data_IF_327916706626
#
_entry.id   IF_327916706626
#
_cell.length_a   1.000
_cell.length_b   1.000
_cell.length_c   1.000
_cell.angle_alpha   90.00
_cell.angle_beta   90.00
_cell.angle_gamma   90.00
#
_symmetry.space_group_name_H-M   'P 1'
#
loop_
_entity.id
_entity.type
_entity.pdbx_description
1 polymer ?
#
# COMPACT_ATOMS: atom_id res chain seq x y z
N UNK A 1 11.69 -31.83 -56.57
CA UNK A 1 11.23 -30.25 -56.48
C UNK A 1 11.23 -29.84 -55.64
N UNK A 2 11.98 -28.91 -54.63
CA UNK A 2 11.70 -28.00 -53.39
C UNK A 2 10.38 -26.72 -53.33
N UNK A 3 9.69 -27.14 -51.84
CA UNK A 3 9.32 -26.83 -51.56
C UNK A 3 9.06 -24.98 -51.18
N UNK A 4 8.45 -23.96 -51.70
CA UNK A 4 9.46 -22.66 -51.08
C UNK A 4 8.02 -22.12 -50.06
N UNK A 5 8.01 -22.07 -49.02
CA UNK A 5 7.13 -21.48 -48.12
C UNK A 5 7.40 -19.71 -48.28
N UNK A 6 6.34 -19.19 -48.48
CA UNK A 6 6.21 -17.27 -48.69
C UNK A 6 7.25 -16.98 -47.76
N UNK A 7 8.10 -16.02 -47.98
CA UNK A 7 8.78 -15.09 -46.72
C UNK A 7 7.72 -13.77 -46.61
N UNK A 8 7.05 -13.55 -45.84
CA UNK A 8 6.31 -12.22 -45.08
C UNK A 8 7.13 -11.14 -44.78
N UNK A 9 7.67 -10.75 -45.59
CA UNK A 9 8.24 -8.86 -45.20
C UNK A 9 7.51 -8.01 -44.58
N UNK A 10 7.64 -7.90 -43.69
CA UNK A 10 6.86 -6.88 -42.49
C UNK A 10 7.80 -5.74 -42.54
N UNK A 11 7.22 -4.95 -43.45
CA UNK A 11 7.57 -3.38 -44.00
C UNK A 11 7.97 -2.12 -42.64
N UNK A 12 9.35 -2.01 -42.55
CA UNK A 12 9.59 -1.41 -41.49
C UNK A 12 8.48 -0.36 -40.76
N UNK A 13 7.91 0.38 -41.65
CA UNK A 13 6.67 1.01 -41.00
C UNK A 13 5.45 0.24 -40.21
N UNK A 14 5.48 -0.69 -40.29
CA UNK A 14 4.19 -1.42 -39.54
C UNK A 14 4.79 -1.95 -37.92
N UNK A 15 5.73 -2.04 -38.22
CA UNK A 15 6.93 -1.93 -36.06
C UNK A 15 6.86 -0.33 -35.84
N UNK A 16 7.00 0.48 -36.54
CA UNK A 16 6.74 1.45 -36.25
C UNK A 16 5.51 2.00 -35.36
N UNK A 17 4.31 1.91 -36.09
CA UNK A 17 2.75 1.80 -35.73
C UNK A 17 2.15 0.95 -34.92
N UNK A 18 3.41 0.61 -34.31
CA UNK A 18 2.64 -0.94 -33.06
C UNK A 18 3.14 -0.26 -31.51
N UNK A 19 3.87 0.89 -31.85
CA UNK A 19 4.56 1.66 -30.70
C UNK A 19 4.16 2.82 -30.23
N UNK A 20 3.23 3.79 -30.95
CA UNK A 20 2.40 4.57 -30.51
C UNK A 20 1.35 3.92 -29.91
N UNK A 21 1.40 4.73 -28.69
CA UNK A 21 0.00 4.04 -27.79
C UNK A 21 -0.41 2.92 -27.94
N UNK A 22 0.17 2.40 -26.64
CA UNK A 22 0.02 2.03 -25.37
C UNK A 22 -0.72 2.60 -24.38
N UNK A 23 -1.81 2.79 -24.28
CA UNK A 23 -2.31 3.73 -22.82
C UNK A 23 -1.50 3.48 -21.59
N UNK A 24 -0.76 4.74 -21.12
CA UNK A 24 0.28 4.58 -20.09
C UNK A 24 -0.93 3.78 -19.05
N UNK A 25 -0.49 2.81 -18.40
CA UNK A 25 -1.69 2.15 -17.10
C UNK A 25 -1.58 3.61 -16.40
N UNK A 26 -3.06 3.40 -16.11
CA UNK A 26 -3.55 4.24 -14.93
C UNK A 26 -3.70 4.06 -13.33
N UNK A 27 -3.36 2.57 -13.70
CA UNK A 27 -2.79 2.12 -12.45
C UNK A 27 -1.52 2.50 -11.60
N UNK A 28 -1.78 3.76 -10.97
CA UNK A 28 -0.02 3.89 -9.78
C UNK A 28 -0.19 2.99 -9.22
N UNK A 29 0.51 2.60 -8.65
CA UNK A 29 1.08 1.28 -7.19
C UNK A 29 1.72 2.56 -5.43
N UNK A 30 0.54 1.88 -4.90
CA UNK A 30 1.03 2.33 -3.85
C UNK A 30 2.22 1.91 -3.47
N UNK A 31 3.20 2.26 -2.04
CA UNK A 31 4.20 2.30 -1.29
C UNK A 31 4.22 0.71 -1.04
N UNK A 32 5.18 -0.45 -1.09
CA UNK A 32 5.48 -1.22 -0.27
C UNK A 32 5.54 -0.81 1.14
N UNK A 33 4.70 -1.03 1.62
CA UNK A 33 5.25 -0.52 3.41
C UNK A 33 5.61 -2.20 4.03
N UNK A 34 5.38 -3.04 3.59
CA UNK A 34 5.95 -4.47 4.19
C UNK A 34 7.41 -4.19 4.87
N UNK A 35 7.04 -5.16 6.13
CA UNK A 35 8.36 -4.32 7.04
C UNK A 35 8.52 -3.30 7.73
N UNK A 36 7.81 -2.48 7.19
CA UNK A 36 8.22 -0.90 8.08
C UNK A 36 6.90 -0.31 8.78
N UNK A 37 6.52 -0.79 9.90
CA UNK A 37 5.74 -1.09 10.79
C UNK A 37 5.40 0.15 11.83
N UNK A 38 6.43 1.66 11.15
CA UNK A 38 6.44 3.06 12.23
C UNK A 38 5.65 3.44 11.51
N UNK A 39 4.94 4.84 11.96
CA UNK A 39 3.71 5.30 11.40
C UNK A 39 3.75 6.96 12.81
N UNK A 40 3.06 7.93 12.23
CA UNK A 40 2.95 9.04 12.90
C UNK A 40 1.56 9.62 12.44
N UNK A 41 0.88 10.27 13.39
CA UNK A 41 -0.25 10.98 13.10
C UNK A 41 -0.42 11.97 13.20
N UNK A 42 -0.75 13.10 13.14
CA UNK A 42 -1.20 14.59 13.61
C UNK A 42 -2.37 14.95 13.40
N UNK A 43 -3.04 15.70 14.01
CA UNK A 43 -4.27 16.76 13.56
C UNK A 43 -4.15 17.99 13.84
N UNK A 44 -4.33 19.13 13.25
CA UNK A 44 -4.42 20.26 13.83
C UNK A 44 -5.48 21.39 12.93
N UNK A 45 -6.53 21.81 13.81
CA UNK A 45 -7.05 22.63 13.33
C UNK A 45 -6.68 24.20 12.86
N UNK A 46 -7.29 24.64 11.68
CA UNK A 46 -7.36 25.43 11.18
C UNK A 46 -8.44 26.63 10.84
N UNK A 47 -8.21 28.21 10.98
CA UNK A 47 -9.98 28.50 10.66
C UNK A 47 -9.47 28.90 9.34
N UNK A 48 -9.40 28.29 8.27
CA UNK A 48 -9.95 28.71 7.36
C UNK A 48 -10.95 27.18 6.80
N UNK A 49 -11.94 27.62 5.56
CA UNK A 49 -12.18 26.18 4.79
C UNK A 49 -11.59 25.37 3.86
N UNK A 50 -11.81 24.10 3.57
CA UNK A 50 -10.87 23.09 3.43
C UNK A 50 -10.36 23.57 2.02
N UNK A 51 -10.73 23.87 1.39
CA UNK A 51 -10.54 24.34 0.33
C UNK A 51 -9.05 25.63 -0.21
N UNK A 52 -9.08 26.38 1.45
CA UNK A 52 -7.93 26.95 1.12
C UNK A 52 -6.79 26.18 2.26
N UNK A 53 -6.91 25.31 2.41
CA UNK A 53 -6.06 24.42 3.13
C UNK A 53 -5.43 23.73 1.86
N UNK A 54 -6.59 23.16 0.79
CA UNK A 54 -6.19 21.75 0.16
C UNK A 54 -5.09 22.66 -1.49
N UNK A 55 -5.98 24.44 -1.57
CA UNK A 55 -4.84 25.07 -2.23
C UNK A 55 -3.61 25.67 -1.92
N UNK A 56 -3.37 25.45 -0.49
CA UNK A 56 -2.09 25.55 0.28
C UNK A 56 -1.08 24.34 -0.03
N UNK A 57 -1.59 23.27 -0.18
CA UNK A 57 -1.01 21.98 0.15
C UNK A 57 -0.54 21.60 -1.50
N UNK A 58 -1.67 21.69 -2.74
CA UNK A 58 -1.93 21.83 -4.34
C UNK A 58 -0.99 22.71 -4.87
N UNK A 59 -1.27 24.62 -4.61
CA UNK A 59 -0.70 25.42 -5.66
C UNK A 59 0.49 26.40 -4.66
N UNK A 60 0.39 26.38 -3.45
CA UNK A 60 1.21 27.08 -2.38
C UNK A 60 1.98 26.18 -1.46
N UNK A 61 2.15 25.02 -2.02
CA UNK A 61 3.15 24.01 -0.98
C UNK A 61 4.28 24.50 -1.06
N UNK A 62 5.44 25.79 -1.90
CA UNK A 62 6.38 26.25 -2.34
C UNK A 62 6.88 27.14 -1.24
N UNK A 63 5.31 27.64 -0.77
CA UNK A 63 5.48 29.33 -0.14
C UNK A 63 5.74 28.53 1.59
N UNK A 64 5.55 27.34 2.06
CA UNK A 64 5.57 26.88 3.44
C UNK A 64 6.16 25.66 3.43
N UNK A 65 6.46 24.89 2.44
CA UNK A 65 7.34 23.23 2.63
C UNK A 65 8.83 23.72 2.00
N UNK A 66 8.94 24.10 0.64
CA UNK A 66 9.81 23.83 -0.27
C UNK A 66 10.61 25.09 -0.08
N UNK A 67 12.11 24.67 -0.10
CA UNK A 67 13.02 25.73 -0.45
C UNK A 67 12.47 27.10 -1.57
N UNK A 68 12.70 28.46 -1.75
CA UNK A 68 12.16 28.92 -2.63
C UNK A 68 13.12 28.93 -4.10
N UNK A 69 11.88 28.27 -4.87
CA UNK A 69 12.88 27.91 -6.19
C UNK A 69 13.01 26.52 -6.27
N UNK A 70 13.15 25.39 -5.23
CA UNK A 70 13.39 24.39 -5.25
C UNK A 70 12.40 23.60 -6.42
N UNK A 71 10.77 23.85 -5.30
CA UNK A 71 10.02 22.94 -5.90
C UNK A 71 9.71 22.70 -7.67
N UNK A 72 9.05 21.55 -8.15
CA UNK A 72 9.05 20.49 -9.19
C UNK A 72 8.06 20.05 -8.85
N UNK A 73 6.73 20.24 -8.70
CA UNK A 73 5.75 19.70 -8.19
C UNK A 73 4.60 19.71 -9.86
N UNK A 74 3.57 18.35 -9.93
CA UNK A 74 2.58 18.78 -10.85
C UNK A 74 1.26 17.92 -9.95
N UNK A 75 0.09 18.23 -9.81
CA UNK A 75 -0.90 17.74 -9.08
C UNK A 75 -2.09 16.93 -9.79
N UNK A 76 -0.98 16.19 -10.41
CA UNK A 76 -1.89 15.21 -11.15
C UNK A 76 -1.80 13.97 -10.69
N UNK A 77 -2.98 13.61 -10.83
CA UNK A 77 -2.52 12.00 -10.05
C UNK A 77 -1.29 10.79 -11.23
N UNK A 78 -0.36 10.31 -10.63
CA UNK A 78 0.85 9.64 -10.91
C UNK A 78 1.63 10.91 -11.48
N UNK A 79 1.90 12.59 -11.37
CA UNK A 79 2.89 12.89 -11.55
C UNK A 79 4.20 12.82 -10.98
N UNK A 80 5.11 13.10 -10.60
CA UNK A 80 6.26 12.60 -9.82
C UNK A 80 6.65 14.39 -9.25
N UNK A 81 7.18 14.13 -8.24
CA UNK A 81 7.77 15.72 -7.52
C UNK A 81 9.17 15.43 -7.35
N UNK A 82 9.42 17.20 -6.58
CA UNK A 82 10.95 17.17 -6.00
C UNK A 82 10.77 18.57 -5.34
N UNK A 83 11.59 18.56 -4.58
CA UNK A 83 11.67 19.88 -3.68
C UNK A 83 12.82 19.65 -2.84
N UNK A 84 13.67 21.06 -2.47
CA UNK A 84 14.29 21.03 -1.01
C UNK A 84 13.47 21.56 0.04
N UNK A 85 13.57 20.93 1.13
CA UNK A 85 12.79 21.46 2.30
C UNK A 85 13.70 22.48 2.61
N UNK A 86 12.69 23.25 3.15
CA UNK A 86 13.37 24.60 3.85
C UNK A 86 13.69 24.65 4.95
N UNK A 87 14.90 25.70 5.62
CA UNK A 87 15.65 25.68 6.48
C UNK A 87 14.74 25.51 7.90
N UNK A 88 14.40 24.23 8.73
CA UNK A 88 14.02 24.49 9.65
C UNK A 88 15.03 24.94 11.20
N UNK A 89 14.44 25.72 11.69
CA UNK A 89 15.65 26.13 12.37
C UNK A 89 15.80 25.27 14.16
N UNK A 90 17.01 25.35 14.11
CA UNK A 90 17.83 24.14 14.66
C UNK A 90 18.89 22.98 14.67
N UNK A 91 18.72 22.52 13.12
CA UNK A 91 20.02 21.82 12.55
C UNK A 91 21.14 22.78 11.69
N UNK A 92 22.17 22.27 12.02
CA UNK A 92 23.33 23.00 11.22
C UNK A 92 22.84 22.91 9.87
N UNK A 93 23.19 24.23 9.09
CA UNK A 93 22.86 24.27 7.82
C UNK A 93 23.64 23.10 7.01
N UNK A 94 22.86 22.64 6.37
CA UNK A 94 23.33 21.01 5.46
C UNK A 94 23.91 21.73 4.02
N UNK A 95 25.13 21.47 4.15
CA UNK A 95 26.17 21.58 3.04
C UNK A 95 25.33 21.80 1.45
N UNK A 96 24.27 20.71 1.47
CA UNK A 96 23.63 20.19 0.07
C UNK A 96 22.23 20.93 0.58
N UNK A 97 20.73 21.18 0.09
CA UNK A 97 19.50 21.25 0.37
C UNK A 97 19.05 19.63 0.94
N UNK A 98 17.59 19.71 1.32
CA UNK A 98 16.96 18.04 2.08
C UNK A 98 16.22 17.77 0.83
N UNK A 99 16.61 17.28 -0.15
CA UNK A 99 15.92 16.47 -1.28
C UNK A 99 15.04 15.61 -0.80
N UNK A 100 14.05 15.87 -1.35
CA UNK A 100 12.49 15.33 -1.38
C UNK A 100 11.92 14.84 -2.80
N UNK A 101 11.78 13.70 -2.74
CA UNK A 101 11.15 13.09 -4.01
C UNK A 101 9.30 12.57 -3.70
N UNK A 102 9.07 12.37 -4.57
CA UNK A 102 7.95 11.50 -4.76
C UNK A 102 7.06 11.22 -5.83
N UNK A 103 5.34 11.15 -5.65
CA UNK A 103 4.68 10.92 -6.79
C UNK A 103 3.36 11.00 -6.30
N UNK A 104 2.63 11.98 -6.85
CA UNK A 104 0.87 11.60 -6.41
C UNK A 104 0.07 10.76 -6.51
N UNK A 105 -0.34 10.24 -5.34
CA UNK A 105 -1.00 9.06 -5.62
C UNK A 105 -2.44 9.08 -5.85
N UNK A 106 -3.04 10.05 -5.32
CA UNK A 106 -4.71 10.13 -5.29
C UNK A 106 -4.68 11.48 -4.67
N UNK A 107 -5.62 12.41 -5.32
CA UNK A 107 -5.93 13.62 -4.85
C UNK A 107 -8.13 13.74 -5.12
N UNK A 108 -8.94 14.31 -4.26
CA UNK A 108 -10.08 14.72 -3.96
C UNK A 108 -9.89 16.07 -3.60
N UNK A 109 -10.52 17.12 -4.55
CA UNK A 109 -10.66 18.13 -4.37
C UNK A 109 -11.06 18.47 -3.35
N UNK A 110 -10.55 19.07 -2.20
CA UNK A 110 -10.54 19.95 -0.72
C UNK A 110 -11.01 18.79 -0.16
N UNK A 111 -10.87 17.51 -0.08
CA UNK A 111 -11.02 16.72 0.89
C UNK A 111 -9.48 15.78 1.33
N UNK A 112 -9.00 15.34 0.38
CA UNK A 112 -7.93 14.45 0.43
C UNK A 112 -6.59 14.27 -0.51
N UNK A 113 -5.47 14.38 -0.04
CA UNK A 113 -4.38 13.73 -0.81
C UNK A 113 -3.06 13.04 -0.28
N UNK A 114 -2.95 12.16 -1.25
CA UNK A 114 -2.13 10.95 -1.10
C UNK A 114 -1.40 10.78 -1.50
N UNK A 115 0.37 10.89 -1.11
CA UNK A 115 1.47 11.34 -1.76
C UNK A 115 2.34 9.70 -1.07
N UNK A 116 3.46 9.27 -2.85
CA UNK A 116 4.51 8.48 -2.50
C UNK A 116 5.49 9.85 -2.20
N UNK A 117 5.96 9.45 -1.21
CA UNK A 117 7.01 10.13 -0.79
C UNK A 117 8.69 9.36 -0.20
N UNK A 118 9.43 10.31 0.09
CA UNK A 118 10.85 10.05 0.06
C UNK A 118 11.94 10.74 -0.05
N UNK A 119 12.56 10.90 0.69
CA UNK A 119 13.68 11.77 1.43
C UNK A 119 15.07 10.98 2.17
N UNK A 120 15.86 11.72 2.09
CA UNK A 120 17.57 11.13 2.44
C UNK A 120 17.49 10.68 3.87
N UNK A 121 19.21 10.92 4.40
CA UNK A 121 19.39 10.42 5.35
C UNK A 121 18.65 11.70 6.35
N UNK A 122 17.97 11.36 7.46
CA UNK A 122 17.59 12.15 8.74
C UNK A 122 15.90 12.72 8.29
N UNK A 123 15.44 12.03 7.10
CA UNK A 123 13.98 12.20 6.76
C UNK A 123 13.71 10.41 6.52
N UNK A 124 13.08 9.88 5.43
CA UNK A 124 12.94 8.56 5.42
C UNK A 124 14.25 7.62 5.03
N UNK A 125 15.01 8.23 5.13
CA UNK A 125 16.47 7.15 4.99
C UNK A 125 16.57 6.19 3.75
N UNK A 126 15.43 6.67 2.42
CA UNK A 126 15.87 6.91 1.17
C UNK A 126 14.94 5.16 0.85
N UNK A 127 13.68 5.03 2.04
CA UNK A 127 12.79 4.45 2.09
C UNK A 127 11.01 5.17 1.40
N UNK A 128 10.65 4.58 0.27
CA UNK A 128 9.40 4.98 0.03
C UNK A 128 8.34 4.87 0.88
N UNK A 129 7.51 6.47 1.13
CA UNK A 129 6.72 5.96 2.62
C UNK A 129 5.41 6.54 1.91
N UNK A 130 3.89 6.86 2.80
CA UNK A 130 3.32 6.98 2.14
C UNK A 130 2.49 8.11 2.99
N UNK A 131 2.63 9.21 2.96
CA UNK A 131 2.10 10.48 3.48
C UNK A 131 0.71 10.42 2.70
N UNK A 132 -0.16 10.59 4.02
CA UNK A 132 -1.73 11.02 3.67
C UNK A 132 -2.31 12.35 4.50
N UNK A 133 -2.87 12.98 3.63
CA UNK A 133 -4.01 14.41 4.29
C UNK A 133 -4.66 14.63 4.02
N UNK A 134 -5.73 14.92 5.19
CA UNK A 134 -7.01 14.87 5.05
C UNK A 134 -7.45 16.30 5.67
N UNK A 135 -8.25 16.68 4.70
CA UNK A 135 -9.23 18.14 5.35
C UNK A 135 -10.57 18.08 5.39
N UNK A 136 -10.72 17.69 7.14
CA UNK A 136 -12.52 17.76 7.56
C UNK A 136 -13.09 18.99 8.06
N UNK A 137 -13.90 19.14 7.54
CA UNK A 137 -14.76 20.43 7.61
C UNK A 137 -15.09 20.35 9.22
N UNK A 138 -14.64 21.00 10.33
CA UNK A 138 -14.74 21.31 11.67
C UNK A 138 -15.84 22.28 11.79
N UNK A 139 -16.46 22.99 10.93
CA UNK A 139 -16.74 24.58 11.08
C UNK A 139 -17.10 25.25 9.96
N UNK A 140 -18.28 26.14 9.87
CA UNK A 140 -18.22 26.85 8.50
C UNK A 140 -17.06 27.95 8.40
N UNK A 141 -16.50 27.93 8.93
CA UNK A 141 -14.80 28.37 8.43
C UNK A 141 -13.36 27.49 8.85
N UNK A 142 -13.57 26.48 9.66
CA UNK A 142 -12.60 25.85 10.01
C UNK A 142 -12.60 24.68 9.64
N UNK A 143 -11.30 24.02 9.66
CA UNK A 143 -11.17 22.91 8.77
C UNK A 143 -9.98 21.75 10.25
N UNK A 144 -10.21 20.60 10.43
CA UNK A 144 -8.99 19.86 10.83
C UNK A 144 -8.24 19.25 9.93
N UNK A 145 -7.12 19.65 10.08
CA UNK A 145 -6.21 18.65 9.07
C UNK A 145 -5.50 17.53 9.80
N UNK A 146 -5.85 16.34 9.28
CA UNK A 146 -5.25 15.12 10.07
C UNK A 146 -3.90 14.62 8.84
N UNK A 147 -2.83 15.02 9.25
CA UNK A 147 -1.66 14.27 8.42
C UNK A 147 -1.43 12.89 9.50
N UNK A 148 -1.05 11.87 8.18
CA UNK A 148 -0.63 10.15 8.63
C UNK A 148 0.52 10.31 7.53
N UNK A 149 1.75 9.79 7.95
CA UNK A 149 2.94 9.70 7.49
C UNK A 149 3.16 7.83 7.80
N UNK A 150 3.22 7.32 6.86
CA UNK A 150 3.58 5.76 7.11
C UNK A 150 4.73 5.30 6.26
N UNK A 151 4.99 4.23 7.07
CA UNK A 151 6.28 3.47 6.59
C UNK A 151 7.76 3.64 6.94
N UNK A 152 7.93 4.15 8.42
CA UNK A 152 9.40 4.14 8.94
C UNK A 152 9.81 2.83 8.93
N UNK A 153 11.10 2.52 8.84
CA UNK A 153 11.87 1.79 8.67
C UNK A 153 11.93 1.48 10.40
N UNK A 154 12.55 2.25 11.41
CA UNK A 154 12.94 2.66 12.67
C UNK A 154 11.91 3.63 13.33
N UNK A 155 12.20 3.77 14.67
CA UNK A 155 11.35 4.34 15.11
C UNK A 155 11.96 5.52 15.59
N UNK A 156 12.95 5.99 15.63
CA UNK A 156 13.66 7.15 15.71
C UNK A 156 13.56 8.18 14.36
N UNK A 157 13.48 7.33 12.89
CA UNK A 157 13.06 7.92 11.98
C UNK A 157 11.63 8.36 11.84
N UNK A 158 10.65 7.67 12.62
CA UNK A 158 9.33 8.42 12.63
C UNK A 158 9.35 9.78 13.71
N UNK A 159 9.91 9.57 14.86
CA UNK A 159 9.85 10.30 15.76
C UNK A 159 11.06 11.36 15.27
N UNK A 160 11.92 11.54 14.48
CA UNK A 160 12.65 12.63 13.67
C UNK A 160 11.45 13.32 13.07
N UNK A 161 10.94 12.16 12.17
CA UNK A 161 9.82 13.04 10.94
C UNK A 161 8.87 13.98 11.98
N UNK A 162 7.88 13.34 12.64
CA UNK A 162 7.11 13.69 13.27
C UNK A 162 7.45 15.61 14.08
N UNK A 163 8.75 15.80 14.77
CA UNK A 163 9.19 16.86 15.33
C UNK A 163 9.43 17.90 14.07
N UNK A 164 9.79 17.41 12.26
CA UNK A 164 10.12 18.31 11.38
C UNK A 164 8.57 18.74 10.83
N UNK A 165 7.35 17.41 11.13
CA UNK A 165 6.23 18.08 10.38
C UNK A 165 5.66 18.87 11.58
N UNK A 166 5.37 18.88 12.33
CA UNK A 166 5.25 19.83 13.50
C UNK A 166 5.69 21.41 13.48
N UNK A 167 7.19 21.88 13.38
CA UNK A 167 7.78 22.19 12.90
C UNK A 167 7.06 22.99 10.98
N UNK A 168 6.75 22.22 9.99
CA UNK A 168 5.94 22.38 8.93
C UNK A 168 4.79 22.82 9.16
N UNK A 169 4.38 22.42 9.78
CA UNK A 169 2.68 22.68 10.06
C UNK A 169 2.59 23.88 10.81
N UNK A 170 3.35 24.47 11.75
CA UNK A 170 3.60 25.89 11.64
C UNK A 170 3.84 26.90 11.00
N UNK A 171 4.59 26.46 10.15
CA UNK A 171 5.27 27.10 8.84
C UNK A 171 3.72 27.37 8.02
N UNK A 172 3.20 26.06 8.08
CA UNK A 172 2.04 26.17 6.94
C UNK A 172 0.88 27.39 7.71
N UNK A 173 0.49 27.06 8.92
CA UNK A 173 -0.22 28.62 9.81
C UNK A 173 -0.12 30.08 9.53
N UNK A 174 1.46 29.90 9.64
CA UNK A 174 1.85 31.31 9.26
C UNK A 174 1.44 32.29 7.87
N UNK A 175 1.49 31.10 6.99
CA UNK A 175 0.55 31.10 5.58
C UNK A 175 -0.95 31.38 5.92
N UNK A 176 -1.63 31.13 6.53
CA UNK A 176 -3.02 30.89 6.47
C UNK A 176 -3.61 31.69 7.23
N UNK A 177 -3.98 32.68 6.79
CA UNK A 177 -4.70 33.92 7.63
C UNK A 177 -5.63 33.53 9.05
N UNK A 178 -5.42 33.82 10.26
CA UNK A 178 -6.12 33.80 11.27
C UNK A 178 -5.89 32.99 12.03
N UNK A 179 -4.37 31.24 11.44
CA UNK A 179 -3.95 30.52 11.86
C UNK A 179 -3.56 30.85 13.30
N UNK A 180 -3.25 30.34 14.42
CA UNK A 180 -2.60 30.36 15.59
C UNK A 180 -1.46 29.21 15.48
N UNK A 181 0.07 29.53 15.85
CA UNK A 181 0.99 28.25 16.25
C UNK A 181 0.10 27.39 16.45
N UNK A 182 0.66 26.36 15.77
CA UNK A 182 0.31 25.00 16.72
C UNK A 182 1.04 24.47 17.73
N UNK A 183 0.24 24.83 18.70
CA UNK A 183 1.10 25.01 20.27
C UNK A 183 1.50 22.93 20.30
N UNK A 184 2.35 22.36 21.12
CA UNK A 184 2.56 21.00 21.46
C UNK A 184 1.24 20.40 22.00
N UNK A 185 0.82 21.24 22.53
CA UNK A 185 -0.53 20.80 23.33
C UNK A 185 -1.68 20.59 22.92
N UNK A 186 -1.57 20.90 21.24
CA UNK A 186 -2.73 21.09 20.11
C UNK A 186 -3.21 19.56 19.58
N UNK A 187 -1.95 18.59 19.41
CA UNK A 187 -1.26 17.67 18.88
C UNK A 187 -2.02 16.46 19.88
N UNK A 188 -3.35 16.32 19.97
CA UNK A 188 -3.79 14.56 20.44
C UNK A 188 -2.56 13.70 19.20
N UNK A 189 -1.57 12.88 20.34
CA UNK A 189 -0.83 12.26 19.74
C UNK A 189 -1.61 10.78 19.80
N UNK A 190 -2.26 10.86 18.43
CA UNK A 190 -3.34 9.89 17.81
C UNK A 190 -1.97 8.85 17.72
N UNK A 191 -2.54 7.87 18.44
CA UNK A 191 -1.64 6.60 18.49
C UNK A 191 -2.77 6.40 17.36
N UNK A 192 -1.82 5.89 16.01
CA UNK A 192 -2.02 5.76 14.78
C UNK A 192 -3.90 5.08 14.81
N UNK A 193 -5.19 5.76 15.05
CA UNK A 193 -6.59 4.89 15.43
C UNK A 193 -6.36 4.91 13.70
N UNK A 194 -6.84 3.39 13.84
CA UNK A 194 -6.86 2.50 12.44
C UNK A 194 -8.16 3.26 11.82
N UNK A 195 -8.33 3.30 10.29
CA UNK A 195 -9.77 3.27 9.89
C UNK A 195 -10.42 2.64 10.92
N UNK A 196 -11.86 3.44 10.73
CA UNK A 196 -12.63 2.45 12.00
C UNK A 196 -12.59 0.94 11.72
N UNK A 197 -12.67 -0.22 12.47
CA UNK A 197 -12.59 -1.13 12.09
C UNK A 197 -13.61 -1.80 11.17
N UNK A 198 -13.40 -1.94 9.83
CA UNK A 198 -14.10 -2.47 9.34
C UNK A 198 -14.90 -3.77 8.96
N UNK A 199 -14.41 -4.89 10.03
CA UNK A 199 -14.74 -5.64 10.93
C UNK A 199 -14.70 -5.58 11.90
N UNK A 200 -15.39 -6.92 12.64
CA UNK A 200 -15.26 -7.28 13.94
C UNK A 200 -14.00 -8.33 14.33
N UNK A 201 -13.39 -7.90 15.47
CA UNK A 201 -12.07 -8.87 15.26
C UNK A 201 -11.62 -10.30 14.95
N UNK A 202 -10.77 -10.75 14.13
CA UNK A 202 -10.72 -12.03 13.39
C UNK A 202 -9.68 -12.87 14.11
N UNK A 203 -9.76 -14.22 14.68
CA UNK A 203 -8.40 -14.47 14.77
C UNK A 203 -7.38 -14.75 13.67
N UNK A 204 -6.19 -14.25 14.03
CA UNK A 204 -5.48 -14.56 12.98
C UNK A 204 -5.17 -16.38 12.59
N UNK A 205 -5.09 -16.84 13.07
CA UNK A 205 -4.90 -17.88 12.89
C UNK A 205 -5.91 -19.10 12.28
N UNK A 206 -7.35 -18.05 12.55
CA UNK A 206 -8.38 -18.87 11.72
C UNK A 206 -8.40 -17.91 10.00
N UNK A 207 -7.86 -17.33 10.37
CA UNK A 207 -7.42 -16.38 8.97
C UNK A 207 -6.40 -16.90 7.94
N UNK A 208 -5.82 -17.39 8.96
CA UNK A 208 -4.29 -18.19 8.13
C UNK A 208 -4.59 -19.41 7.19
N UNK A 209 -5.49 -20.43 8.02
CA UNK A 209 -6.35 -21.39 7.56
C UNK A 209 -7.04 -20.86 6.41
N UNK A 210 -8.01 -20.14 6.37
CA UNK A 210 -8.90 -19.65 5.32
C UNK A 210 -8.07 -19.69 4.13
N UNK A 211 -6.85 -18.56 4.57
CA UNK A 211 -5.88 -18.29 3.47
C UNK A 211 -5.65 -19.09 2.71
N UNK A 212 -5.06 -20.34 3.20
CA UNK A 212 -4.91 -21.36 2.87
C UNK A 212 -5.56 -22.19 1.68
N UNK A 213 -6.69 -22.41 2.65
CA UNK A 213 -7.93 -22.94 1.92
C UNK A 213 -8.00 -22.25 0.74
N UNK A 214 -8.76 -20.95 0.43
CA UNK A 214 -8.58 -20.12 -1.11
C UNK A 214 -7.49 -20.08 -1.51
N UNK A 215 -6.27 -20.83 -1.48
CA UNK A 215 -5.03 -20.53 -2.08
C UNK A 215 -4.42 -21.60 -2.44
N UNK A 216 -5.53 -22.78 -2.26
CA UNK A 216 -5.03 -24.11 -2.54
C UNK A 216 -5.73 -24.83 -3.69
N UNK A 217 -6.72 -23.73 -4.38
CA UNK A 217 -6.80 -23.80 -5.81
C UNK A 217 -6.61 -22.72 -6.99
N UNK A 218 -7.29 -23.01 -8.22
CA UNK A 218 -6.99 -21.78 -8.82
C UNK A 218 -7.45 -20.90 -8.42
N UNK A 219 -6.97 -19.37 -9.03
CA UNK A 219 -7.93 -17.95 -8.49
C UNK A 219 -9.72 -18.46 -8.53
N UNK A 220 -10.38 -17.89 -7.47
CA UNK A 220 -11.80 -17.99 -7.43
C UNK A 220 -12.68 -19.50 -7.86
N UNK A 221 -11.84 -20.50 -7.80
CA UNK A 221 -12.09 -22.20 -7.15
C UNK A 221 -12.53 -22.41 -5.76
N UNK A 222 -11.87 -21.70 -4.96
CA UNK A 222 -12.06 -21.70 -3.51
C UNK A 222 -12.44 -20.35 -2.85
N UNK A 223 -13.40 -20.15 -2.27
CA UNK A 223 -13.79 -19.15 -1.83
C UNK A 223 -13.98 -19.06 0.20
N UNK A 224 -13.39 -18.28 0.45
CA UNK A 224 -13.91 -17.72 1.81
C UNK A 224 -13.90 -16.15 2.10
N UNK A 225 -14.73 -15.94 3.00
CA UNK A 225 -14.96 -14.30 3.43
C UNK A 225 -15.29 -14.27 4.58
N UNK A 226 -14.93 -13.01 5.71
CA UNK A 226 -15.05 -12.53 7.03
C UNK A 226 -16.64 -11.90 6.58
N UNK A 227 -17.68 -11.93 7.83
CA UNK A 227 -18.31 -11.13 8.09
C UNK A 227 -18.17 -9.84 8.57
N UNK A 228 -18.32 -9.06 8.13
CA UNK A 228 -18.04 -8.03 8.86
C UNK A 228 -18.52 -7.43 10.58
N UNK A 229 -19.81 -7.99 10.33
CA UNK A 229 -20.52 -7.91 12.06
C UNK A 229 -19.81 -8.94 12.96
N UNK A 230 -19.52 -9.88 12.57
CA UNK A 230 -18.83 -10.43 13.61
C UNK A 230 -17.78 -11.18 13.75
N UNK A 231 -16.67 -10.92 12.50
CA UNK A 231 -15.21 -11.60 12.75
C UNK A 231 -15.23 -12.96 11.90
N UNK A 232 -16.73 -14.00 11.54
CA UNK A 232 -16.51 -15.45 11.16
C UNK A 232 -16.14 -15.60 10.01
N UNK A 233 -15.46 -16.71 9.69
CA UNK A 233 -15.13 -16.58 8.58
C UNK A 233 -15.92 -18.01 7.89
N UNK A 234 -16.44 -17.39 6.60
CA UNK A 234 -17.24 -18.84 5.66
C UNK A 234 -17.02 -19.22 4.89
N UNK A 235 -16.78 -20.18 4.15
CA UNK A 235 -16.05 -21.16 3.32
C UNK A 235 -17.57 -21.25 2.17
N UNK A 236 -16.92 -21.87 1.03
CA UNK A 236 -17.66 -21.55 -0.03
C UNK A 236 -18.75 -23.02 0.21
N UNK A 237 -18.83 -23.73 0.86
CA UNK A 237 -20.19 -25.27 0.63
C UNK A 237 -20.60 -24.47 1.91
N UNK A 238 -20.95 -23.43 2.61
CA UNK A 238 -22.17 -23.25 3.75
C UNK A 238 -22.87 -21.69 3.24
N UNK A 239 -22.84 -21.54 2.10
CA UNK A 239 -23.85 -20.17 1.54
C UNK A 239 -24.64 -21.02 0.72
N UNK A 240 -25.47 -21.68 1.26
CA UNK A 240 -26.70 -22.50 0.66
C UNK A 240 -27.55 -21.93 1.53
N UNK A 241 -28.83 -21.11 1.10
CA UNK A 241 -30.18 -20.82 1.82
C UNK A 241 -30.08 -19.19 2.47
N UNK A 242 -30.12 -18.58 1.49
CA UNK A 242 -31.40 -17.57 1.28
C UNK A 242 -31.68 -17.24 0.21
N UNK A 243 -32.96 -18.10 0.13
CA UNK A 243 -34.33 -18.16 -0.84
C UNK A 243 -34.58 -17.19 -1.52
N UNK A 244 -33.68 -17.19 -2.71
CA UNK A 244 -34.42 -16.18 -3.68
C UNK A 244 -34.93 -17.99 -4.53
N UNK A 245 -36.29 -17.26 -4.63
CA UNK A 245 -37.21 -17.91 -5.49
C UNK A 245 -37.43 -17.50 -6.35
N UNK A 246 -37.11 -18.26 -7.67
CA UNK A 246 -37.33 -18.48 -8.60
C UNK A 246 -36.11 -17.97 -9.54
N UNK A 247 -34.98 -18.83 -10.14
CA UNK A 247 -34.54 -18.96 -11.20
C UNK A 247 -33.97 -20.13 -11.43
N UNK A 248 -34.59 -20.92 -12.51
CA UNK A 248 -34.31 -21.98 -13.18
C UNK A 248 -33.14 -21.93 -13.69
N UNK A 249 -32.05 -23.01 -14.07
CA UNK A 249 -31.11 -23.10 -14.91
C UNK A 249 -30.51 -22.13 -15.41
N UNK A 250 -29.04 -22.02 -14.87
CA UNK A 250 -27.85 -21.72 -16.33
C UNK A 250 -26.71 -21.08 -15.54
N UNK A 251 -25.54 -21.88 -15.90
CA UNK A 251 -23.93 -21.56 -15.39
C UNK A 251 -24.37 -19.80 -15.98
N UNK A 252 -24.62 -18.84 -15.00
CA UNK A 252 -24.21 -17.43 -14.93
C UNK A 252 -23.17 -17.38 -14.31
N UNK A 253 -22.05 -15.93 -14.82
CA UNK A 253 -21.34 -15.67 -14.27
C UNK A 253 -21.70 -14.68 -12.44
N UNK A 254 -21.45 -16.06 -11.80
CA UNK A 254 -21.90 -15.28 -10.03
C UNK A 254 -21.23 -14.11 -9.80
N UNK A 255 -20.95 -12.91 -10.49
CA UNK A 255 -20.86 -11.54 -10.37
C UNK A 255 -21.52 -11.60 -8.96
N UNK A 256 -20.94 -11.94 -7.61
CA UNK A 256 -21.88 -11.95 -6.53
C UNK A 256 -20.95 -10.40 -5.68
N UNK A 257 -22.14 -9.92 -5.77
CA UNK A 257 -21.68 -8.95 -4.75
C UNK A 257 -21.79 -9.01 -3.15
N UNK A 258 -20.02 -9.35 -3.14
CA UNK A 258 -19.89 -9.27 -1.70
C UNK A 258 -20.21 -7.93 -1.42
N UNK A 259 -21.34 -7.38 -0.68
CA UNK A 259 -22.02 -6.23 -0.34
C UNK A 259 -21.20 -5.74 1.10
N UNK A 260 -21.19 -4.96 1.02
CA UNK A 260 -20.92 -4.11 2.70
C UNK A 260 -20.90 -5.21 4.18
N UNK A 261 -21.37 -6.40 4.00
CA UNK A 261 -21.28 -7.42 5.11
C UNK A 261 -20.24 -8.50 4.91
N UNK A 262 -19.96 -8.56 4.08
CA UNK A 262 -18.74 -9.53 3.74
C UNK A 262 -17.04 -9.11 3.18
N UNK A 263 -15.86 -9.22 3.97
CA UNK A 263 -14.96 -9.49 3.32
C UNK A 263 -13.90 -10.48 2.44
N UNK A 264 -13.94 -10.17 1.20
CA UNK A 264 -13.51 -11.85 0.39
C UNK A 264 -11.91 -12.32 1.01
N UNK A 265 -11.77 -13.22 1.78
CA UNK A 265 -10.54 -13.75 1.85
C UNK A 265 -9.26 -13.62 0.58
N UNK A 266 -8.12 -13.39 0.58
CA UNK A 266 -7.57 -12.71 -0.84
C UNK A 266 -6.81 -14.28 -1.30
N UNK A 267 -6.55 -14.31 -2.59
CA UNK A 267 -5.86 -15.13 -3.03
C UNK A 267 -4.40 -15.11 -3.10
N UNK A 268 -3.66 -16.40 -2.38
CA UNK A 268 -1.93 -15.77 -2.51
C UNK A 268 -1.18 -14.89 -3.80
N UNK A 269 -2.11 -14.95 -5.14
CA UNK A 269 -1.70 -14.10 -6.24
C UNK A 269 -1.61 -12.97 -5.75
N UNK A 270 -2.74 -12.36 -4.78
CA UNK A 270 -3.43 -10.80 -5.03
C UNK A 270 -2.05 -10.23 -3.72
N UNK A 271 -1.35 -11.30 -2.98
CA UNK A 271 -0.45 -10.64 -1.90
C UNK A 271 0.77 -10.78 -2.69
N UNK A 272 0.94 -11.11 -3.90
CA UNK A 272 2.48 -11.03 -4.60
C UNK A 272 3.15 -12.59 -3.61
N UNK A 273 2.84 -13.46 -3.17
CA UNK A 273 3.08 -14.61 -2.95
C UNK A 273 3.47 -15.90 -3.66
N UNK A 274 3.69 -15.71 -5.00
CA UNK A 274 3.96 -16.46 -6.27
C UNK A 274 5.26 -16.30 -6.66
N UNK A 275 5.94 -16.11 -7.96
CA UNK A 275 7.33 -16.21 -8.14
C UNK A 275 7.93 -15.17 -7.67
N UNK A 276 7.10 -14.17 -7.48
CA UNK A 276 8.18 -12.98 -6.75
C UNK A 276 9.09 -13.21 -5.54
N UNK A 277 8.17 -14.01 -4.78
CA UNK A 277 8.17 -14.43 -3.03
C UNK A 277 9.52 -15.69 -3.66
N UNK A 278 9.29 -16.34 -4.16
CA UNK A 278 10.01 -17.14 -5.02
C UNK A 278 11.98 -16.60 -5.37
N UNK A 279 11.77 -15.44 -6.13
CA UNK A 279 12.81 -15.48 -6.53
C UNK A 279 13.69 -13.76 -5.69
N UNK A 280 12.41 -13.40 -4.76
CA UNK A 280 13.19 -13.15 -3.23
C UNK A 280 13.63 -13.86 -2.67
N UNK A 281 13.26 -15.03 -2.20
CA UNK A 281 13.60 -16.01 -1.41
C UNK A 281 15.56 -16.24 -2.49
N UNK A 282 15.54 -16.74 -3.44
CA UNK A 282 16.60 -17.17 -4.52
C UNK A 282 17.60 -16.04 -4.21
N UNK A 283 17.98 -14.39 -4.32
CA UNK A 283 18.48 -13.91 -3.98
C UNK A 283 19.01 -13.25 -2.93
N UNK A 284 18.46 -13.65 -1.91
CA UNK A 284 18.60 -13.84 -0.28
C UNK A 284 19.45 -15.13 0.30
N UNK A 285 18.70 -16.11 -0.51
CA UNK A 285 19.30 -17.39 -0.16
C UNK A 285 20.75 -18.14 -0.84
N UNK A 286 20.16 -18.08 -2.31
CA UNK A 286 20.50 -18.83 -3.18
C UNK A 286 21.18 -17.41 -4.35
N UNK A 287 22.53 -16.67 -3.63
CA UNK A 287 22.71 -15.66 -5.07
C UNK A 287 23.58 -16.69 -5.89
N UNK A 288 24.48 -17.29 -5.82
CA UNK A 288 24.85 -18.00 -6.66
C UNK A 288 23.84 -19.15 -7.77
N UNK A 289 22.91 -19.15 -7.50
CA UNK A 289 22.11 -19.77 -8.10
C UNK A 289 20.47 -19.19 -8.50
N UNK A 290 20.72 -18.19 -8.26
CA UNK A 290 19.78 -17.15 -8.86
C UNK A 290 18.88 -17.19 -10.25
N UNK A 291 19.78 -16.74 -11.17
CA UNK A 291 19.69 -17.01 -12.69
C UNK A 291 19.07 -18.63 -13.54
N UNK A 292 19.61 -19.46 -12.36
CA UNK A 292 19.21 -20.88 -12.51
C UNK A 292 17.47 -20.85 -12.12
N UNK A 293 16.92 -20.10 -10.69
CA UNK A 293 15.93 -20.03 -10.31
C UNK A 293 14.99 -19.40 -11.42
N UNK A 294 15.61 -18.00 -11.47
CA UNK A 294 14.85 -17.18 -12.17
C UNK A 294 14.81 -17.37 -13.83
N UNK A 295 15.04 -18.53 -14.44
CA UNK A 295 14.67 -19.39 -15.49
C UNK A 295 13.92 -20.47 -15.51
N UNK A 296 13.66 -21.18 -14.04
CA UNK A 296 12.98 -21.51 -13.71
C UNK A 296 11.26 -21.37 -13.57
N UNK A 297 11.38 -20.18 -13.65
CA UNK A 297 9.96 -19.45 -13.25
C UNK A 297 9.55 -18.80 -14.71
N UNK A 298 10.39 -18.80 -15.80
CA UNK A 298 10.09 -18.65 -17.59
C UNK A 298 9.22 -19.94 -17.73
N UNK A 299 9.53 -21.09 -16.83
CA UNK A 299 8.65 -22.05 -17.76
C UNK A 299 7.19 -22.59 -16.47
N UNK A 300 6.45 -23.22 -17.38
CA UNK A 300 5.23 -23.97 -16.49
C UNK A 300 6.19 -25.23 -15.44
N UNK A 301 4.94 -25.58 -14.52
CA UNK A 301 5.32 -26.02 -13.30
C UNK A 301 6.63 -25.81 -12.48
N UNK A 302 7.07 -24.69 -12.90
CA UNK A 302 8.17 -23.99 -12.05
C UNK A 302 8.29 -23.95 -10.53
N UNK A 303 7.05 -23.84 -9.95
CA UNK A 303 7.29 -24.08 -8.29
C UNK A 303 7.68 -25.56 -8.34
N UNK A 304 6.84 -26.41 -8.97
CA UNK A 304 7.50 -28.13 -8.70
C UNK A 304 9.30 -28.33 -8.80
N UNK A 305 9.54 -27.40 -9.69
CA UNK A 305 11.54 -27.53 -10.19
C UNK A 305 12.01 -26.74 -9.39
N UNK A 306 11.02 -25.90 -8.70
CA UNK A 306 12.26 -25.12 -7.88
C UNK A 306 11.93 -25.96 -6.24
N UNK A 307 10.83 -26.26 -5.99
CA UNK A 307 10.99 -27.14 -4.77
C UNK A 307 12.50 -28.49 -4.86
N UNK A 308 12.02 -28.42 -5.91
CA UNK A 308 13.13 -29.67 -6.44
C UNK A 308 14.36 -29.37 -6.11
N UNK A 309 14.79 -28.08 -6.53
CA UNK A 309 16.14 -27.51 -6.47
C UNK A 309 16.58 -27.25 -5.10
N UNK A 310 15.35 -26.82 -4.36
CA UNK A 310 16.07 -26.41 -3.17
C UNK A 310 15.61 -27.76 -2.36
N UNK A 311 15.26 -28.65 -2.14
CA UNK A 311 15.31 -29.94 -2.24
C UNK A 311 17.15 -30.61 -2.21
N UNK A 312 17.35 -30.53 -3.15
CA UNK A 312 18.94 -30.72 -3.50
C UNK A 312 20.26 -30.35 -2.57
N UNK A 313 19.41 -28.76 -2.67
CA UNK A 313 20.24 -27.91 -1.81
C UNK A 313 20.04 -28.12 -0.46
N UNK A 314 19.27 -29.07 0.16
CA UNK A 314 19.30 -28.78 1.84
C UNK A 314 18.15 -27.91 2.13
N UNK A 315 17.63 -26.99 1.24
CA UNK A 315 16.77 -25.59 1.85
C UNK A 315 15.17 -25.67 1.72
N UNK A 316 15.15 -26.47 1.76
CA UNK A 316 13.24 -27.02 1.53
C UNK A 316 12.76 -26.50 2.92
N UNK A 317 13.64 -27.21 3.98
CA UNK A 317 12.70 -26.26 5.31
C UNK A 317 12.88 -24.91 5.58
N UNK A 318 14.11 -24.39 5.08
CA UNK A 318 14.06 -22.75 4.70
C UNK A 318 13.28 -22.62 4.17
N UNK A 319 13.31 -22.43 2.76
CA UNK A 319 11.86 -22.03 2.08
C UNK A 319 10.49 -21.77 2.71
N UNK A 320 10.05 -23.17 3.43
CA UNK A 320 8.65 -22.95 3.75
C UNK A 320 8.45 -22.17 5.26
N UNK A 321 9.44 -21.91 5.87
CA UNK A 321 9.83 -21.04 7.22
C UNK A 321 10.06 -19.71 6.42
N UNK A 322 10.40 -19.37 5.31
CA UNK A 322 10.10 -18.09 4.56
C UNK A 322 9.31 -17.76 4.03
N UNK A 323 8.26 -18.64 3.25
CA UNK A 323 6.95 -18.41 2.76
C UNK A 323 6.14 -18.64 3.94
N UNK A 324 6.23 -19.42 5.10
CA UNK A 324 5.21 -19.24 5.76
C UNK A 324 5.23 -17.61 6.96
N UNK A 325 6.67 -17.25 6.78
CA UNK A 325 6.91 -16.08 7.32
C UNK A 325 6.40 -14.75 6.33
N UNK A 326 6.48 -14.94 5.21
CA UNK A 326 5.79 -14.27 4.27
C UNK A 326 4.92 -13.85 4.30
N UNK A 327 3.94 -14.63 4.21
CA UNK A 327 2.50 -15.37 4.21
C UNK A 327 1.75 -14.76 5.55
N UNK A 328 2.09 -14.83 6.32
CA UNK A 328 1.78 -14.67 7.45
C UNK A 328 2.10 -13.01 7.79
N UNK A 329 3.02 -12.52 7.23
CA UNK A 329 3.28 -10.38 7.02
C UNK A 329 2.28 -10.02 5.79
N UNK A 330 2.22 -10.41 5.03
CA UNK A 330 1.35 -10.37 4.14
C UNK A 330 0.25 -10.12 4.34
N UNK A 331 -0.31 -10.86 5.49
CA UNK A 331 -1.65 -11.29 5.59
C UNK A 331 -1.96 -10.14 6.79
N UNK A 332 -1.43 -10.22 7.87
CA UNK A 332 -1.68 -8.63 8.70
C UNK A 332 -1.38 -7.43 7.62
N UNK A 333 -0.61 -7.28 6.86
CA UNK A 333 -0.80 -6.26 6.27
C UNK A 333 -1.67 -5.62 5.46
N UNK A 334 -2.23 -6.62 4.67
CA UNK A 334 -3.34 -6.81 4.23
C UNK A 334 -4.96 -6.31 5.34
N UNK A 335 -4.54 -7.06 6.43
CA UNK A 335 -6.02 -6.82 7.78
C UNK A 335 -5.83 -5.50 7.61
N UNK A 336 -4.83 -4.88 8.19
CA UNK A 336 -4.28 -3.79 8.51
C UNK A 336 -4.72 -2.32 7.65
N UNK A 337 -4.36 -2.65 6.12
CA UNK A 337 -5.57 -2.15 4.87
C UNK A 337 -6.16 -1.92 4.83
N UNK A 338 -7.17 -3.15 5.21
CA UNK A 338 -8.40 -3.29 5.19
C UNK A 338 -9.60 -3.10 6.71
N UNK A 339 -8.84 -3.06 7.57
CA UNK A 339 -9.42 -1.78 9.00
C UNK A 339 -10.02 -3.46 9.68
N UNK A 340 -8.90 -4.74 9.32
CA UNK A 340 -9.48 -6.04 9.94
C UNK A 340 -8.72 -5.94 11.31
N UNK A 341 -9.58 -6.19 12.28
CA UNK A 341 -8.76 -6.18 13.60
C UNK A 341 -8.25 -7.84 13.49
N UNK A 342 -7.26 -8.12 14.33
CA UNK A 342 -6.88 -9.55 14.18
C UNK A 342 -6.52 -9.57 15.75
N UNK A 343 -7.01 -10.44 16.23
CA UNK A 343 -6.72 -11.15 17.61
C UNK A 343 -6.21 -12.91 17.61
N UNK A 344 -6.04 -13.46 19.18
CA UNK A 344 -5.26 -14.43 19.08
C UNK A 344 -6.53 -15.45 19.08
N UNK A 345 -6.98 -16.76 19.13
CA UNK A 345 -7.59 -17.63 19.15
C UNK A 345 -7.88 -17.82 20.40
N UNK A 346 -9.51 -17.63 20.87
CA UNK A 346 -9.78 -17.28 22.87
C UNK A 346 -9.51 -18.34 23.34
N UNK A 347 -8.71 -19.13 24.33
CA UNK A 347 -8.81 -20.22 24.66
C UNK A 347 -9.88 -20.90 25.18
N UNK A 348 -10.16 -22.28 24.27
CA UNK A 348 -11.35 -22.78 24.37
C UNK A 348 -11.16 -23.08 26.20
N UNK A 349 -12.58 -22.78 26.79
CA UNK A 349 -12.44 -22.98 28.09
C UNK A 349 -12.78 -24.88 28.27
N UNK A 350 -11.93 -25.37 28.62
CA UNK A 350 -11.78 -27.10 29.12
C UNK A 350 -13.27 -27.18 29.76
N UNK A 351 -14.12 -27.88 29.23
CA UNK A 351 -15.78 -28.18 29.93
C UNK A 351 -15.33 -29.70 30.68
#
# INVERSE_FOLDING_TARGET
MPNHAPRVIVSPCFVMRLLEESPMSDTIYPPDLTGRPFALGLTVRFPVPPDRLYDAWTRHIDRWLASPGSARMSFEKGAPFYFDLMETSGEAPAPAGRPHYGRILGLERDRALDLAWMSGAGGTDGAETLLSVRFEKAGDRETDLRLTHQGFATEDARNRQERTWRFLLDSLAAIVPGAKPVSATDIEEDSPLPAEPVSAPVAFDDLVEAFVFVSSGQPMEYKAAIAVETGAIHYHDEWEDVDIEGSEEGAGDFDMDFGDRYIPVPHRSDLDLGARLALRFASEVLPDRYEQVSRIFHHRGAFGQFKSLLHEEGLLERWFAFEAAAAARALRDWCRANGIPVTARPATKAG
#
